data_IF_326403007395
#
_entry.id   IF_326403007395
#
_cell.length_a   1.000
_cell.length_b   1.000
_cell.length_c   1.000
_cell.angle_alpha   90.00
_cell.angle_beta   90.00
_cell.angle_gamma   90.00
#
_symmetry.space_group_name_H-M   'P 1'
#
loop_
_entity.id
_entity.type
_entity.pdbx_description
1 polymer ?
#
# COMPACT_ATOMS: atom_id res chain seq x y z
N UNK A 1 32.46 -4.41 -16.28
CA UNK A 1 31.47 -5.34 -15.51
C UNK A 1 31.34 -5.76 -14.48
N UNK A 2 30.29 -5.05 -13.26
CA UNK A 2 30.33 -4.99 -12.04
C UNK A 2 29.35 -6.81 -11.81
N UNK A 3 30.19 -7.50 -11.38
CA UNK A 3 29.90 -9.15 -11.69
C UNK A 3 28.28 -9.52 -10.86
N UNK A 4 27.07 -9.56 -11.80
CA UNK A 4 25.81 -9.93 -11.34
C UNK A 4 25.99 -10.46 -9.89
N UNK A 5 25.82 -10.14 -8.80
CA UNK A 5 24.99 -10.83 -7.80
C UNK A 5 24.26 -11.87 -7.91
N UNK A 6 25.24 -13.29 -7.49
CA UNK A 6 24.52 -14.89 -7.67
C UNK A 6 24.20 -14.64 -6.68
N UNK A 7 22.58 -14.40 -6.69
CA UNK A 7 21.42 -14.96 -5.55
C UNK A 7 20.66 -16.30 -6.10
N UNK A 8 21.42 -17.35 -4.93
CA UNK A 8 20.58 -18.50 -4.73
C UNK A 8 19.01 -18.43 -5.09
N UNK A 9 18.55 -20.02 -5.13
CA UNK A 9 17.11 -19.72 -5.74
C UNK A 9 16.57 -19.24 -4.09
N UNK A 10 17.50 -19.28 -2.90
CA UNK A 10 16.80 -19.65 -1.53
C UNK A 10 17.04 -17.39 -1.36
N UNK A 11 17.61 -16.93 -2.12
CA UNK A 11 17.92 -15.50 -1.67
C UNK A 11 17.05 -14.55 -2.50
N UNK A 12 15.76 -14.91 -2.60
CA UNK A 12 15.23 -13.54 -3.95
C UNK A 12 13.76 -13.83 -3.42
N UNK A 13 12.65 -12.85 -3.32
CA UNK A 13 11.49 -12.90 -3.47
C UNK A 13 11.13 -13.77 -4.96
N UNK A 14 9.52 -14.36 -4.81
CA UNK A 14 9.01 -15.15 -6.15
C UNK A 14 8.64 -14.38 -6.78
N UNK A 15 8.75 -14.44 -8.15
CA UNK A 15 7.99 -13.18 -9.06
C UNK A 15 6.60 -13.15 -8.50
N UNK A 16 5.31 -13.52 -8.30
CA UNK A 16 4.57 -13.29 -7.37
C UNK A 16 4.49 -12.03 -6.57
N UNK A 17 5.65 -12.31 -5.66
CA UNK A 17 5.31 -11.52 -4.25
C UNK A 17 5.91 -9.92 -4.85
N UNK A 18 7.01 -9.99 -5.82
CA UNK A 18 7.13 -9.27 -6.24
C UNK A 18 6.29 -8.50 -7.18
N UNK A 19 5.54 -8.91 -8.13
CA UNK A 19 4.32 -8.26 -8.79
C UNK A 19 3.58 -7.79 -8.11
N UNK A 20 2.71 -8.39 -6.96
CA UNK A 20 1.78 -8.05 -5.95
C UNK A 20 2.60 -7.00 -5.28
N UNK A 21 3.96 -6.74 -4.96
CA UNK A 21 4.74 -5.64 -4.23
C UNK A 21 4.31 -4.01 -5.01
N UNK A 22 5.11 -4.76 -6.74
CA UNK A 22 5.60 -3.03 -7.17
C UNK A 22 3.61 -2.69 -7.48
N UNK A 23 2.88 -3.74 -8.05
CA UNK A 23 1.32 -3.10 -8.49
C UNK A 23 0.81 -2.41 -7.07
N UNK A 24 0.56 -3.16 -6.08
CA UNK A 24 -0.02 -2.46 -4.96
C UNK A 24 1.03 -0.92 -4.91
N UNK A 25 2.36 -0.80 -5.05
CA UNK A 25 3.16 0.57 -4.64
C UNK A 25 2.44 1.40 -5.87
N UNK A 26 2.30 1.01 -6.59
CA UNK A 26 1.88 2.18 -8.03
C UNK A 26 0.65 2.56 -7.39
N UNK A 27 -0.31 1.55 -7.56
CA UNK A 27 -1.60 2.08 -6.93
C UNK A 27 -1.74 2.56 -5.91
N UNK A 28 -1.31 2.68 -4.96
CA UNK A 28 -0.94 3.37 -3.75
C UNK A 28 -0.69 4.88 -4.21
N UNK A 29 0.36 5.31 -4.74
CA UNK A 29 0.65 6.02 -5.28
C UNK A 29 -0.09 6.61 -6.23
N UNK A 30 -0.54 6.36 -7.17
CA UNK A 30 -1.59 6.82 -7.80
C UNK A 30 -3.07 6.97 -7.07
N UNK A 31 -3.76 6.22 -6.18
CA UNK A 31 -4.71 6.32 -5.18
C UNK A 31 -4.41 7.77 -4.11
N UNK A 32 -3.27 7.35 -3.88
CA UNK A 32 -3.18 8.79 -3.06
C UNK A 32 -2.91 9.91 -3.89
N UNK A 33 -2.04 10.36 -4.68
CA UNK A 33 -2.05 11.53 -5.98
C UNK A 33 -3.89 11.86 -6.59
N UNK A 34 -4.62 10.84 -6.62
CA UNK A 34 -6.43 11.10 -7.21
C UNK A 34 -6.77 11.79 -5.98
N UNK A 35 -6.51 10.95 -4.49
CA UNK A 35 -6.73 11.56 -3.15
C UNK A 35 -6.64 13.29 -2.65
N UNK A 36 -5.51 13.58 -4.18
CA UNK A 36 -5.26 15.03 -3.47
C UNK A 36 -6.35 15.90 -4.61
N UNK A 37 -5.97 15.48 -5.51
CA UNK A 37 -6.94 15.98 -6.97
C UNK A 37 -7.93 16.06 -6.60
N UNK A 38 -8.58 15.60 -6.23
CA UNK A 38 -10.59 15.12 -6.02
C UNK A 38 -10.70 15.67 -4.92
N UNK A 39 -9.66 16.08 -4.01
CA UNK A 39 -10.41 16.95 -2.81
C UNK A 39 -10.19 18.63 -3.14
N UNK A 40 -8.90 18.72 -3.91
CA UNK A 40 -9.24 20.51 -4.66
C UNK A 40 -10.22 20.61 -5.35
N UNK A 41 -10.73 19.79 -6.17
CA UNK A 41 -11.84 20.35 -7.22
C UNK A 41 -12.92 21.09 -6.42
N UNK A 42 -13.08 22.17 -6.65
CA UNK A 42 -14.54 23.18 -6.21
C UNK A 42 -15.50 22.84 -6.59
N UNK A 43 -16.35 22.81 -4.94
CA UNK A 43 -18.29 22.26 -5.76
C UNK A 43 -18.31 20.84 -5.73
N UNK A 44 -19.56 20.80 -6.44
CA UNK A 44 -20.34 19.08 -6.64
C UNK A 44 -20.22 19.05 -7.40
N UNK A 45 -19.17 18.55 -8.62
CA UNK A 45 -19.55 18.33 -10.00
C UNK A 45 -19.46 16.85 -10.64
N UNK A 46 -19.62 16.49 -11.35
CA UNK A 46 -19.66 15.22 -11.98
C UNK A 46 -18.06 14.67 -12.41
N UNK A 47 -17.24 15.36 -12.20
CA UNK A 47 -16.34 15.23 -12.43
C UNK A 47 -15.44 15.21 -11.30
N UNK A 48 -15.63 15.87 -10.40
CA UNK A 48 -15.39 15.62 -8.67
C UNK A 48 -15.71 14.31 -8.54
N UNK A 49 -17.03 13.90 -8.95
CA UNK A 49 -17.91 12.50 -8.05
C UNK A 49 -17.09 11.37 -9.16
N UNK A 50 -16.51 11.50 -10.44
CA UNK A 50 -15.71 10.22 -11.25
C UNK A 50 -14.41 10.07 -10.33
N UNK A 51 -13.87 11.24 -10.30
CA UNK A 51 -12.30 11.05 -9.44
C UNK A 51 -12.54 10.41 -7.97
N UNK A 52 -13.50 11.09 -6.96
CA UNK A 52 -13.99 9.81 -5.59
C UNK A 52 -14.18 8.85 -5.99
N UNK A 53 -14.97 8.15 -7.60
CA UNK A 53 -15.20 6.78 -8.05
C UNK A 53 -13.92 6.35 -8.31
N UNK A 54 -13.24 6.88 -8.69
CA UNK A 54 -11.79 6.32 -8.95
C UNK A 54 -10.96 5.82 -7.87
N UNK A 55 -10.64 6.59 -7.18
CA UNK A 55 -10.29 6.60 -5.99
C UNK A 55 -10.26 5.59 -4.58
N UNK A 56 -12.15 5.21 -4.97
CA UNK A 56 -12.65 4.26 -4.47
C UNK A 56 -12.39 2.86 -5.11
N UNK A 57 -12.00 2.80 -6.19
CA UNK A 57 -12.12 1.55 -6.90
C UNK A 57 -10.21 1.05 -6.58
N UNK A 58 -9.52 2.10 -6.85
CA UNK A 58 -8.09 1.95 -6.54
C UNK A 58 -8.17 1.25 -5.13
N UNK A 59 -8.77 2.00 -3.86
CA UNK A 59 -8.85 1.42 -2.70
C UNK A 59 -9.27 0.03 -2.42
N UNK A 60 -10.30 -0.46 -2.68
CA UNK A 60 -10.91 -1.61 -3.16
C UNK A 60 -9.77 -2.62 -4.16
N UNK A 61 -9.58 -2.00 -4.71
CA UNK A 61 -8.26 -3.12 -5.40
C UNK A 61 -7.05 -3.28 -4.42
N UNK A 62 -6.62 -2.22 -4.08
CA UNK A 62 -5.87 -2.17 -2.77
C UNK A 62 -5.98 -3.54 -2.14
N UNK A 63 -6.98 -3.25 -1.18
CA UNK A 63 -7.20 -3.69 -0.07
C UNK A 63 -6.98 -5.73 -0.68
N UNK A 64 -7.86 -5.95 -2.03
CA UNK A 64 -8.07 -7.18 -2.03
C UNK A 64 -6.22 -7.49 -2.67
N UNK A 65 -5.52 -7.13 -3.29
CA UNK A 65 -4.27 -7.48 -3.56
C UNK A 65 -3.86 -7.30 -1.79
N UNK A 66 -3.71 -6.23 -1.10
CA UNK A 66 -2.71 -6.63 0.38
C UNK A 66 -3.36 -7.46 0.82
N UNK A 67 -4.65 -8.17 1.04
CA UNK A 67 -5.07 -9.19 1.39
C UNK A 67 -4.25 -10.49 1.15
N UNK A 68 -4.23 -11.29 -0.40
CA UNK A 68 -3.84 -11.82 -1.13
C UNK A 68 -2.27 -11.74 -1.00
N UNK A 69 -0.87 -10.41 -1.17
CA UNK A 69 0.28 -10.45 -0.49
C UNK A 69 0.43 -10.97 0.84
N UNK A 70 -0.31 -10.55 1.58
CA UNK A 70 -0.40 -11.10 3.52
C UNK A 70 -0.13 -12.48 3.44
N UNK A 71 -1.13 -13.02 2.74
CA UNK A 71 -1.21 -14.69 2.34
C UNK A 71 -0.24 -15.47 2.07
N UNK A 72 -0.24 -14.54 0.84
CA UNK A 72 1.29 -15.18 -0.06
C UNK A 72 2.35 -15.12 0.61
N UNK A 73 2.58 -13.91 1.71
CA UNK A 73 3.92 -14.07 2.61
C UNK A 73 3.88 -14.97 3.92
N UNK A 74 2.43 -15.34 4.06
CA UNK A 74 2.87 -15.96 5.28
C UNK A 74 2.89 -17.96 4.70
N UNK A 75 2.97 -18.19 3.37
CA UNK A 75 2.71 -19.65 2.94
C UNK A 75 4.36 -19.33 2.36
N UNK A 76 4.80 -18.40 1.72
CA UNK A 76 5.74 -18.10 1.32
C UNK A 76 7.03 -17.10 2.25
N UNK A 77 7.79 -17.62 3.03
CA UNK A 77 9.00 -16.91 3.76
C UNK A 77 9.51 -15.85 2.86
N UNK A 78 9.63 -15.13 3.31
CA UNK A 78 10.76 -13.82 3.40
C UNK A 78 12.52 -14.64 3.11
N UNK A 79 13.00 -14.33 1.83
CA UNK A 79 14.71 -14.13 1.93
C UNK A 79 15.06 -13.72 2.84
N UNK A 80 16.46 -14.36 3.84
CA UNK A 80 16.55 -14.09 4.60
C UNK A 80 17.58 -12.61 4.75
N UNK A 81 17.28 -11.78 6.21
CA UNK A 81 18.49 -10.29 6.17
C UNK A 81 19.54 -10.76 5.93
N UNK A 82 20.03 -9.40 5.59
CA UNK A 82 21.45 -9.84 5.35
C UNK A 82 22.38 -9.52 6.38
N UNK A 83 23.13 -11.00 6.41
CA UNK A 83 24.24 -11.37 7.97
C UNK A 83 24.43 -10.13 8.73
N UNK A 84 25.57 -9.33 7.54
CA UNK A 84 26.05 -7.93 8.30
C UNK A 84 25.20 -6.64 8.77
N UNK A 85 23.35 -6.54 8.62
CA UNK A 85 22.58 -5.77 8.94
C UNK A 85 22.54 -5.96 10.44
N UNK A 86 22.53 -4.36 11.20
CA UNK A 86 22.67 -4.44 12.80
C UNK A 86 21.39 -5.08 13.25
N UNK A 87 21.18 -5.53 14.45
CA UNK A 87 19.85 -5.76 14.83
C UNK A 87 18.88 -4.85 14.95
N UNK A 88 19.15 -3.69 15.31
CA UNK A 88 18.13 -2.39 15.35
C UNK A 88 17.54 -2.37 13.92
N UNK A 89 18.19 -2.16 12.83
CA UNK A 89 17.88 -1.95 11.79
C UNK A 89 17.00 -3.27 10.83
N UNK A 90 17.33 -4.76 11.63
CA UNK A 90 15.95 -5.66 11.32
C UNK A 90 14.87 -5.79 12.06
N UNK A 91 14.87 -5.16 13.32
CA UNK A 91 13.74 -4.53 14.27
C UNK A 91 13.34 -3.77 13.68
N UNK A 92 13.82 -2.52 12.95
CA UNK A 92 12.84 -1.51 12.59
C UNK A 92 12.21 -1.93 10.83
N UNK A 93 13.12 -3.51 10.25
CA UNK A 93 12.91 -3.52 8.88
C UNK A 93 11.13 -4.10 9.25
N UNK A 94 11.44 -5.11 10.46
CA UNK A 94 10.22 -5.85 10.49
C UNK A 94 8.62 -5.09 11.05
N UNK A 95 8.95 -3.96 11.73
CA UNK A 95 8.44 -3.31 12.29
C UNK A 95 7.87 -2.20 11.50
N UNK A 96 7.85 -1.99 10.66
CA UNK A 96 7.93 -1.29 8.96
C UNK A 96 6.79 -1.86 8.31
N UNK A 97 7.52 -3.34 8.04
CA UNK A 97 6.63 -4.01 6.91
C UNK A 97 5.34 -4.36 7.83
N UNK A 98 5.34 -4.41 9.28
CA UNK A 98 4.13 -4.87 10.09
C UNK A 98 3.31 -3.74 9.98
N UNK A 99 3.94 -2.78 10.07
CA UNK A 99 3.12 -0.90 9.98
C UNK A 99 2.37 -0.79 8.74
N UNK A 100 3.22 -0.81 7.27
CA UNK A 100 2.69 -1.10 6.42
C UNK A 100 1.32 -2.04 6.23
N UNK A 101 1.65 -2.94 6.21
CA UNK A 101 0.50 -4.22 6.10
C UNK A 101 -0.68 -4.11 7.10
N UNK A 102 -0.76 -3.49 8.08
CA UNK A 102 -1.60 -2.77 8.81
C UNK A 102 -2.31 -1.92 8.18
N UNK A 103 -1.69 -0.59 7.70
CA UNK A 103 -2.38 0.57 7.12
C UNK A 103 -3.14 0.17 5.83
N UNK A 104 -2.25 -0.83 4.71
CA UNK A 104 -2.89 -1.34 3.83
C UNK A 104 -4.38 -1.92 3.37
N UNK A 105 -4.50 -2.42 5.10
CA UNK A 105 -5.69 -2.70 5.11
C UNK A 105 -6.93 -1.72 5.98
N UNK A 106 -6.00 -1.04 6.79
CA UNK A 106 -7.08 -0.13 7.50
C UNK A 106 -7.42 1.02 6.60
N UNK A 107 -6.61 1.53 5.99
CA UNK A 107 -6.47 2.51 4.99
C UNK A 107 -8.07 2.71 4.14
N UNK A 108 -8.13 1.72 3.35
CA UNK A 108 -9.58 1.25 2.95
C UNK A 108 -10.49 0.90 3.05
N UNK A 109 -10.26 -0.39 4.37
CA UNK A 109 -11.53 0.12 5.47
C UNK A 109 -11.95 1.35 5.82
N UNK A 110 -11.32 1.98 6.25
CA UNK A 110 -11.57 3.20 7.10
C UNK A 110 -12.39 3.95 5.91
N UNK A 111 -11.86 3.95 4.91
CA UNK A 111 -12.52 4.93 3.03
C UNK A 111 -13.74 4.35 2.91
N UNK A 112 -13.66 2.76 3.04
CA UNK A 112 -14.79 2.32 2.85
C UNK A 112 -16.63 2.49 4.18
N UNK A 113 -16.11 2.75 5.30
CA UNK A 113 -17.07 2.70 6.71
C UNK A 113 -17.13 4.12 6.30
N UNK A 114 -16.40 4.99 5.89
CA UNK A 114 -16.49 6.47 5.78
C UNK A 114 -17.30 6.78 4.85
N UNK A 115 -17.84 5.75 3.64
CA UNK A 115 -18.16 6.25 2.30
C UNK A 115 -20.00 5.55 2.61
N UNK A 116 -20.20 4.37 3.30
CA UNK A 116 -21.14 3.91 4.47
C UNK A 116 -22.02 4.70 5.50
N UNK A 117 -20.89 5.69 6.50
CA UNK A 117 -21.82 6.55 6.80
C UNK A 117 -22.09 7.87 5.80
N UNK A 118 -21.42 8.08 4.73
CA UNK A 118 -21.73 9.12 4.33
C UNK A 118 -23.20 9.27 3.21
N UNK A 119 -23.55 7.94 3.35
CA UNK A 119 -24.76 7.44 2.60
C UNK A 119 -24.09 7.36 0.84
N UNK A 120 -22.87 7.30 0.63
CA UNK A 120 -22.90 7.27 -0.86
C UNK A 120 -22.47 5.78 -1.08
N UNK A 121 -22.60 4.96 -2.03
CA UNK A 121 -22.55 3.59 -2.57
C UNK A 121 -21.07 3.37 -2.94
N UNK A 122 -20.81 2.51 -2.44
CA UNK A 122 -19.38 1.79 -3.43
C UNK A 122 -19.64 1.09 -4.46
N UNK A 123 -19.79 1.49 -5.58
CA UNK A 123 -19.62 0.62 -6.99
C UNK A 123 -18.77 0.55 -7.36
N UNK A 124 -18.20 -0.89 -7.39
CA UNK A 124 -16.59 -0.90 -7.85
C UNK A 124 -16.50 -1.45 -9.21
N UNK A 125 -15.66 -0.35 -10.01
CA UNK A 125 -15.65 -0.26 -11.65
C UNK A 125 -16.61 0.31 -12.14
N UNK A 126 -17.86 0.48 -11.37
CA UNK A 126 -19.19 1.01 -12.03
C UNK A 126 -19.80 -0.58 -12.19
N UNK A 127 -19.47 -1.33 -12.10
CA UNK A 127 -20.15 -2.79 -12.32
C UNK A 127 -21.04 -3.24 -10.85
N UNK A 128 -19.93 -3.21 -10.22
CA UNK A 128 -20.21 -4.33 -8.65
C UNK A 128 -20.78 -3.39 -7.69
N UNK A 129 -22.14 -2.93 -7.35
CA UNK A 129 -22.41 -2.50 -5.92
C UNK A 129 -21.63 -3.01 -5.06
N UNK A 130 -21.21 -2.97 -4.12
CA UNK A 130 -20.71 -3.30 -2.52
C UNK A 130 -21.77 -3.32 -1.47
N UNK A 131 -22.16 -4.51 -1.01
CA UNK A 131 -23.23 -3.64 0.27
C UNK A 131 -22.34 -2.99 1.22
N UNK A 132 -23.26 -1.95 1.59
CA UNK A 132 -22.75 -0.51 2.57
C UNK A 132 -22.87 -1.87 4.26
N UNK A 133 -21.90 -1.60 5.10
CA UNK A 133 -21.57 -2.55 6.22
C UNK A 133 -22.20 -1.78 7.59
N UNK A 134 -22.58 -0.06 7.43
CA UNK A 134 -22.44 0.25 8.33
C UNK A 134 -23.80 1.70 8.05
N UNK A 135 -24.97 1.73 9.25
CA UNK A 135 -26.13 2.66 8.97
C UNK A 135 -25.13 4.07 8.12
N UNK A 136 -26.04 5.23 7.45
CA UNK A 136 -25.46 6.11 7.28
C UNK A 136 -25.67 7.30 8.96
N UNK A 137 -24.54 7.81 8.91
CA UNK A 137 -24.70 8.14 10.71
C UNK A 137 -23.45 9.76 10.27
N UNK A 138 -24.08 10.53 10.20
CA UNK A 138 -23.22 12.32 10.10
C UNK A 138 -21.87 12.31 11.07
N UNK A 139 -21.69 12.29 12.64
CA UNK A 139 -21.19 12.22 13.62
C UNK A 139 -20.05 11.11 13.06
N UNK A 140 -20.12 9.74 12.85
CA UNK A 140 -19.44 8.85 12.50
C UNK A 140 -18.64 8.78 10.88
N UNK A 141 -19.63 9.76 10.20
CA UNK A 141 -18.59 10.37 9.06
C UNK A 141 -17.46 10.95 9.12
N UNK A 142 -17.75 11.82 9.65
CA UNK A 142 -16.61 13.30 10.58
C UNK A 142 -15.28 12.47 10.72
N UNK A 143 -15.80 11.37 12.24
CA UNK A 143 -14.73 10.59 12.66
C UNK A 143 -14.27 10.09 11.39
N UNK A 144 -14.93 9.33 10.08
CA UNK A 144 -13.80 8.31 9.58
C UNK A 144 -12.85 9.01 8.33
N UNK A 145 -13.80 10.09 8.19
CA UNK A 145 -13.29 11.02 7.08
C UNK A 145 -11.27 11.08 7.72
N UNK A 146 -11.27 12.20 8.83
CA UNK A 146 -10.00 12.33 9.79
C UNK A 146 -9.54 11.17 9.79
N UNK A 147 -9.85 10.28 10.54
CA UNK A 147 -9.17 9.24 10.56
C UNK A 147 -8.71 8.48 8.79
N UNK A 148 -9.44 8.52 8.62
CA UNK A 148 -8.53 7.74 6.79
C UNK A 148 -7.53 9.14 6.63
N UNK A 149 -7.87 9.82 6.26
CA UNK A 149 -6.94 10.61 5.78
C UNK A 149 -5.73 11.13 6.69
N UNK A 150 -5.90 10.66 8.31
CA UNK A 150 -4.55 10.84 9.26
C UNK A 150 -3.98 9.43 8.75
N UNK A 151 -4.84 8.01 8.51
CA UNK A 151 -3.64 6.99 8.45
C UNK A 151 -3.07 7.08 6.45
N UNK A 152 -3.49 7.96 5.72
CA UNK A 152 -2.90 7.98 4.68
C UNK A 152 -1.84 9.02 4.71
N UNK A 153 -1.55 9.83 5.89
CA UNK A 153 -0.80 10.48 5.81
C UNK A 153 0.52 9.86 6.79
N UNK A 154 0.21 8.57 7.65
CA UNK A 154 0.92 8.32 8.10
C UNK A 154 1.55 6.77 7.29
N UNK A 155 0.81 6.16 6.11
CA UNK A 155 1.40 6.01 5.26
C UNK A 155 2.27 6.19 4.49
N UNK A 156 1.76 7.22 4.02
CA UNK A 156 2.78 8.19 3.12
C UNK A 156 4.24 8.84 3.82
N UNK A 157 4.71 8.80 5.16
CA UNK A 157 5.70 8.71 5.88
C UNK A 157 6.18 7.58 6.32
N UNK A 158 5.52 6.85 6.09
CA UNK A 158 5.74 5.36 6.04
C UNK A 158 6.35 4.86 5.08
N UNK A 159 6.06 5.06 4.00
CA UNK A 159 6.08 5.02 2.65
C UNK A 159 7.24 5.47 2.38
N UNK A 160 7.60 6.98 2.49
CA UNK A 160 9.42 7.62 2.37
C UNK A 160 10.44 6.91 3.35
N UNK A 161 9.97 7.14 4.39
CA UNK A 161 10.88 5.97 5.25
C UNK A 161 11.70 4.90 4.49
N UNK A 162 10.31 3.66 4.18
CA UNK A 162 10.75 2.56 3.64
C UNK A 162 11.64 2.58 2.28
N UNK A 163 10.84 3.78 1.42
CA UNK A 163 11.88 3.92 0.30
C UNK A 163 13.47 4.81 0.32
N UNK A 164 13.27 5.25 1.53
CA UNK A 164 14.61 5.68 1.72
C UNK A 164 15.94 5.29 2.48
N UNK A 165 14.85 4.07 3.12
CA UNK A 165 15.76 2.64 3.96
C UNK A 165 16.44 1.64 2.48
N UNK A 166 15.40 1.49 1.72
CA UNK A 166 15.72 0.56 0.68
C UNK A 166 16.74 1.19 -0.50
N UNK A 167 17.03 2.33 -0.45
CA UNK A 167 17.83 2.92 -1.54
C UNK A 167 18.94 3.35 -0.24
N UNK A 168 18.88 3.72 0.97
CA UNK A 168 20.56 3.85 2.06
C UNK A 168 20.59 2.30 1.77
N UNK A 169 20.11 1.36 1.95
CA UNK A 169 20.82 0.05 1.87
C UNK A 169 21.63 -0.29 0.19
N UNK A 170 20.70 -0.01 -0.79
CA UNK A 170 21.20 -0.09 -2.43
C UNK A 170 22.85 0.83 -2.59
N UNK A 171 22.81 2.04 -1.77
CA UNK A 171 23.77 3.15 -2.59
C UNK A 171 25.19 2.90 -1.14
N UNK A 172 24.67 3.17 0.01
CA UNK A 172 25.34 3.24 1.11
C UNK A 172 25.72 1.94 1.64
N UNK A 173 24.94 1.04 2.06
CA UNK A 173 25.62 -0.28 2.55
C UNK A 173 25.96 -1.59 1.90
N UNK A 174 25.20 -1.14 -0.23
CA UNK A 174 25.75 -2.12 -0.84
C UNK A 174 25.73 -3.83 -0.65
N UNK A 175 24.20 -3.71 -0.04
CA UNK A 175 24.34 -5.36 0.40
C UNK A 175 23.65 -6.29 -0.23
N UNK A 176 23.05 -4.99 -1.93
CA UNK A 176 22.07 -6.61 -2.72
C UNK A 176 21.00 -6.32 -2.07
N UNK A 177 20.24 -5.48 -0.77
CA UNK A 177 18.78 -5.57 -0.47
C UNK A 177 17.74 -5.06 -1.52
N UNK A 178 18.02 -4.14 -2.25
CA UNK A 178 17.12 -4.05 -3.64
C UNK A 178 16.71 -4.89 -4.50
N UNK A 179 18.02 -5.41 -4.66
CA UNK A 179 17.81 -6.68 -6.12
C UNK A 179 17.00 -7.52 -5.90
N UNK A 180 16.33 -8.17 -4.69
CA UNK A 180 15.07 -9.13 -4.47
C UNK A 180 14.19 -8.62 -4.46
N UNK A 181 13.78 -7.65 -4.93
CA UNK A 181 12.54 -7.36 -4.90
C UNK A 181 12.78 -6.12 -6.29
N UNK A 182 13.69 -6.48 -7.37
CA UNK A 182 13.83 -5.91 -8.54
C UNK A 182 13.43 -7.19 -9.67
N UNK A 183 12.24 -6.95 -10.69
CA UNK A 183 12.05 -8.01 -11.66
C UNK A 183 13.01 -8.77 -12.73
N UNK A 184 13.99 -7.54 -12.99
CA UNK A 184 14.68 -7.54 -14.39
C UNK A 184 15.94 -8.26 -13.57
N UNK A 185 16.52 -7.69 -12.78
CA UNK A 185 17.91 -8.14 -12.23
C UNK A 185 17.74 -9.44 -11.11
N UNK A 186 17.95 -10.67 -12.58
CA UNK A 186 18.72 -11.62 -11.75
C UNK A 186 20.05 -11.88 -12.20
#
# INVERSE_FOLDING_TARGET
MAPKPNFGARDSYTGTAIALHWLIALLIVCGFALGWVMTDIPGFTPTKLRYFSWHKWIGVTVFGLSVLRILWRATHGAPALPRRMASWQRGAAHLTHLLLYVLMIAIPLSGYLYSSAANVPVVYLGLVPLPRLIAPDPMLKVLLKNLHIALNYTLLALFVLHVAAALKHQWLDRDGLLSRMLPFIK
#
